data_IF_554881719132
#
_entry.id   IF_554881719132
#
_cell.length_a   1.000
_cell.length_b   1.000
_cell.length_c   1.000
_cell.angle_alpha   90.00
_cell.angle_beta   90.00
_cell.angle_gamma   90.00
#
_symmetry.space_group_name_H-M   'P 1'
#
loop_
_entity.id
_entity.type
_entity.pdbx_description
1 polymer ?
#
# COMPACT_ATOMS: atom_id res chain seq x y z
N UNK A 1 -0.15 7.98 5.35
CA UNK A 1 1.53 7.64 5.29
C UNK A 1 2.45 8.92 5.77
N UNK A 2 2.12 10.18 5.46
CA UNK A 2 3.38 10.65 5.34
C UNK A 2 3.16 11.37 6.67
N UNK A 3 2.23 11.50 7.65
CA UNK A 3 2.18 12.14 8.62
C UNK A 3 2.90 10.90 9.61
N UNK A 4 3.14 10.10 9.63
CA UNK A 4 3.68 8.28 9.95
C UNK A 4 3.00 7.99 11.37
N UNK A 5 1.69 7.67 11.18
CA UNK A 5 0.74 7.71 11.43
C UNK A 5 0.00 6.30 11.73
N UNK A 6 0.68 5.41 10.93
CA UNK A 6 0.33 4.25 10.41
C UNK A 6 1.38 3.08 10.67
N UNK A 7 0.69 2.59 11.61
CA UNK A 7 1.76 1.37 11.80
C UNK A 7 1.75 -0.25 10.76
N UNK A 8 0.41 -0.29 10.34
CA UNK A 8 -0.04 -1.06 9.18
C UNK A 8 -0.56 -1.18 8.52
N UNK A 9 -0.45 -1.45 7.42
CA UNK A 9 -1.17 -1.06 5.89
C UNK A 9 -0.99 -2.64 5.26
N UNK A 10 -2.81 -2.59 4.88
CA UNK A 10 -3.31 -4.09 4.43
C UNK A 10 -3.49 -3.11 3.05
N UNK A 11 -3.26 -3.73 1.76
CA UNK A 11 -4.02 -3.95 0.54
C UNK A 11 -4.64 -5.05 -0.30
N UNK A 12 -5.76 -4.63 -0.64
CA UNK A 12 -6.86 -6.03 -1.70
C UNK A 12 -6.28 -5.61 -3.30
N UNK A 13 -5.56 -6.77 -3.67
CA UNK A 13 -5.40 -6.55 -5.22
C UNK A 13 -6.91 -7.76 -5.88
N UNK A 14 -7.61 -6.94 -6.41
CA UNK A 14 -8.76 -7.58 -7.45
C UNK A 14 -8.34 -7.58 -8.54
N UNK A 15 -9.17 -8.47 -9.10
CA UNK A 15 -9.03 -9.20 -10.53
C UNK A 15 -9.87 -8.30 -11.16
N UNK A 16 -9.54 -6.56 -11.42
CA UNK A 16 -9.84 -5.59 -12.09
C UNK A 16 -9.42 -4.78 -12.19
N UNK A 17 -8.95 -4.26 -13.60
CA UNK A 17 -7.97 -3.32 -13.98
C UNK A 17 -9.02 -1.82 -14.28
N UNK A 18 -8.95 -0.92 -13.47
CA UNK A 18 -9.46 0.35 -13.67
C UNK A 18 -8.41 1.22 -14.49
N UNK A 19 -8.42 1.72 -15.44
CA UNK A 19 -7.14 2.88 -15.95
C UNK A 19 -8.35 3.98 -16.29
N UNK A 20 -7.25 5.14 -16.44
CA UNK A 20 -8.10 6.56 -16.35
C UNK A 20 -6.65 7.53 -15.71
N UNK A 21 -6.70 8.21 -16.33
CA UNK A 21 -5.85 9.63 -15.51
C UNK A 21 -6.15 9.63 -14.07
N UNK A 22 -7.14 10.31 -13.64
CA UNK A 22 -7.61 10.66 -12.60
C UNK A 22 -8.79 9.40 -11.83
N UNK A 23 -8.14 8.17 -12.01
CA UNK A 23 -8.58 7.14 -11.30
C UNK A 23 -7.59 7.54 -9.63
N UNK A 24 -9.01 6.99 -8.39
CA UNK A 24 -7.97 6.88 -7.69
C UNK A 24 -7.27 5.52 -7.52
N UNK A 25 -5.91 6.26 -6.74
CA UNK A 25 -4.78 5.15 -6.54
C UNK A 25 -5.01 5.18 -4.97
N UNK A 26 -4.15 3.91 -4.09
CA UNK A 26 -4.61 3.45 -3.32
C UNK A 26 -3.55 4.40 -2.13
N UNK A 27 -2.07 5.20 -3.20
CA UNK A 27 -1.27 6.34 -2.08
C UNK A 27 -1.71 7.85 -3.35
N UNK A 28 -2.63 8.10 -3.27
CA UNK A 28 -2.63 9.49 -4.23
C UNK A 28 -2.31 10.90 -3.47
N UNK A 29 -2.12 12.03 -4.11
CA UNK A 29 -1.16 13.11 -3.17
C UNK A 29 -0.08 13.80 -3.75
N UNK A 30 0.64 14.15 -3.18
CA UNK A 30 1.74 14.56 -3.94
C UNK A 30 2.97 13.54 -3.59
N UNK A 31 2.78 12.22 -3.54
CA UNK A 31 3.68 11.13 -3.56
C UNK A 31 5.07 10.91 -2.29
N UNK A 32 5.67 10.55 -2.42
CA UNK A 32 7.05 10.60 -1.84
C UNK A 32 8.43 10.29 -2.88
N UNK A 33 9.75 11.28 -2.42
CA UNK A 33 10.78 10.97 -3.30
C UNK A 33 10.75 9.67 -2.52
N UNK A 34 12.07 9.04 -3.57
CA UNK A 34 12.13 7.28 -3.23
C UNK A 34 12.75 7.01 -1.93
N UNK A 35 13.68 8.21 -1.89
CA UNK A 35 14.45 8.00 -0.47
C UNK A 35 14.03 8.56 0.56
N UNK A 36 12.64 9.26 1.10
CA UNK A 36 11.96 9.37 2.15
C UNK A 36 10.42 8.80 2.26
N UNK A 37 10.36 7.38 1.22
CA UNK A 37 9.08 7.09 0.90
C UNK A 37 9.10 5.94 2.33
N UNK A 38 8.12 5.54 3.10
CA UNK A 38 7.66 4.90 3.91
C UNK A 38 8.31 3.60 3.26
N UNK A 39 9.34 2.85 4.38
CA UNK A 39 9.48 1.22 3.78
C UNK A 39 8.38 0.32 4.48
N UNK A 40 8.53 -0.42 3.98
CA UNK A 40 7.28 -1.56 4.55
C UNK A 40 7.72 -3.28 4.41
N UNK A 41 7.38 -3.91 5.21
CA UNK A 41 7.56 -5.37 5.34
C UNK A 41 6.46 -6.18 5.28
N UNK A 42 6.43 -7.00 4.02
CA UNK A 42 5.63 -8.07 3.75
C UNK A 42 5.28 -8.88 5.59
N UNK A 43 4.27 -8.99 5.34
CA UNK A 43 4.04 -9.84 6.88
C UNK A 43 3.22 -11.21 6.29
N UNK A 44 1.94 -11.03 5.67
CA UNK A 44 1.22 -11.79 5.15
C UNK A 44 1.17 -11.59 3.34
N UNK A 45 0.43 -12.75 2.98
CA UNK A 45 -0.06 -12.67 1.78
C UNK A 45 -1.43 -13.65 1.47
N UNK A 46 -2.45 -13.61 1.56
CA UNK A 46 -3.54 -14.44 1.24
C UNK A 46 -4.57 -14.29 0.18
N UNK A 47 -4.52 -15.41 -0.57
CA UNK A 47 -5.21 -15.55 -1.47
C UNK A 47 -6.82 -15.96 -0.91
N UNK A 48 -7.66 -15.25 -1.67
CA UNK A 48 -9.07 -15.92 -1.09
C UNK A 48 -10.12 -15.29 -2.31
N UNK A 49 -10.37 -16.65 -2.97
CA UNK A 49 -11.30 -16.60 -4.10
C UNK A 49 -10.21 -16.08 -5.08
N UNK A 50 -11.00 -14.84 -6.21
CA UNK A 50 -9.90 -14.57 -7.12
C UNK A 50 -9.16 -12.99 -6.86
N UNK A 51 -8.95 -12.83 -5.30
CA UNK A 51 -8.33 -11.57 -4.70
C UNK A 51 -6.98 -12.29 -3.73
N UNK A 52 -6.24 -11.38 -3.45
CA UNK A 52 -4.86 -11.13 -3.20
C UNK A 52 -5.01 -10.34 -1.86
N UNK A 53 -4.90 -10.52 -0.61
CA UNK A 53 -4.73 -9.77 0.54
C UNK A 53 -3.16 -9.86 1.17
N UNK A 54 -2.84 -8.76 0.98
CA UNK A 54 -1.36 -8.12 1.38
C UNK A 54 -1.66 -7.10 2.75
N UNK A 55 -0.91 -8.16 3.84
CA UNK A 55 -0.24 -7.09 5.06
C UNK A 55 0.94 -6.62 5.40
N UNK A 56 1.16 -5.74 5.36
CA UNK A 56 2.10 -4.99 5.92
C UNK A 56 2.32 -4.04 7.01
N UNK A 57 4.05 -4.44 8.04
CA UNK A 57 3.68 -3.68 8.73
C UNK A 57 4.96 -2.10 8.02
N UNK A 58 4.70 -1.19 8.24
CA UNK A 58 5.64 0.53 8.50
C UNK A 58 6.86 -0.12 9.42
N UNK A 59 7.24 0.27 8.36
CA UNK A 59 9.07 0.30 8.44
C UNK A 59 9.51 1.41 9.61
N UNK A 60 9.29 1.60 10.53
CA UNK A 60 10.14 3.09 11.52
C UNK A 60 11.84 2.89 11.69
N UNK A 61 12.37 3.73 11.02
CA UNK A 61 13.99 4.21 11.70
C UNK A 61 13.45 4.61 13.14
N UNK A 62 14.38 3.85 13.87
CA UNK A 62 14.67 3.83 15.29
C UNK A 62 15.34 4.89 15.79
#
# INVERSE_FOLDING_TARGET
>A
LKENLIDQFWLTICPLILSGKNSPTPADGEGFLSAVAPRLQLLEVKTIGQEVFLHYQVLTDG
#
